data_IF_785186798226
#
_entry.id   IF_785186798226
#
_cell.length_a   1.000
_cell.length_b   1.000
_cell.length_c   1.000
_cell.angle_alpha   90.00
_cell.angle_beta   90.00
_cell.angle_gamma   90.00
#
_symmetry.space_group_name_H-M   'P 1'
#
loop_
_entity.id
_entity.type
_entity.pdbx_description
1 polymer ?
#
# COMPACT_ATOMS: atom_id res chain seq x y z
N UNK A 1 43.88 8.85 19.81
CA UNK A 1 43.26 9.39 19.31
C UNK A 1 41.90 8.13 19.12
N UNK A 2 40.81 8.57 19.97
CA UNK A 2 39.74 7.62 20.01
C UNK A 2 38.65 8.50 18.76
N UNK A 3 38.55 7.25 18.08
CA UNK A 3 37.58 6.97 17.25
C UNK A 3 36.09 7.08 17.86
N UNK A 4 35.29 8.72 17.39
CA UNK A 4 33.89 8.63 17.83
C UNK A 4 33.46 7.62 17.38
N UNK A 5 32.52 7.04 18.05
CA UNK A 5 31.42 5.99 17.57
C UNK A 5 30.69 6.83 16.48
N UNK A 6 30.21 6.48 15.37
CA UNK A 6 29.23 6.77 14.88
C UNK A 6 27.98 6.60 15.72
N UNK A 7 26.77 7.71 15.34
CA UNK A 7 25.62 7.57 15.87
C UNK A 7 25.13 6.51 15.23
N UNK A 8 24.89 4.92 15.54
CA UNK A 8 24.19 3.81 14.87
C UNK A 8 22.70 4.42 14.56
N UNK A 9 22.26 4.47 13.52
CA UNK A 9 20.96 5.32 13.57
C UNK A 9 20.07 3.91 13.60
N UNK A 10 19.36 4.22 14.84
CA UNK A 10 18.40 3.11 15.71
C UNK A 10 17.38 3.42 13.96
N UNK A 11 17.68 1.87 13.56
CA UNK A 11 16.71 1.48 12.17
C UNK A 11 15.34 1.74 13.04
N UNK A 12 14.62 2.60 12.40
CA UNK A 12 13.28 3.22 12.83
C UNK A 12 12.29 2.07 13.69
N UNK A 13 11.12 1.84 13.53
CA UNK A 13 10.24 1.12 14.23
C UNK A 13 9.31 0.02 12.89
N UNK A 14 10.01 0.20 11.77
CA UNK A 14 9.16 -0.05 10.52
C UNK A 14 10.46 -1.02 9.75
N UNK A 15 9.96 -2.37 9.21
CA UNK A 15 11.10 -3.00 8.67
C UNK A 15 11.59 -2.49 7.33
N UNK A 16 13.17 -2.49 7.02
CA UNK A 16 13.59 -1.58 5.67
C UNK A 16 13.48 -3.01 4.80
N UNK A 17 13.60 -4.33 4.85
CA UNK A 17 14.35 -5.90 4.50
C UNK A 17 12.94 -5.50 3.42
N UNK A 18 14.07 -5.84 2.31
CA UNK A 18 13.50 -6.23 0.84
C UNK A 18 12.13 -7.21 0.38
N UNK A 19 12.20 -8.02 1.31
CA UNK A 19 11.07 -8.86 1.40
C UNK A 19 10.52 -8.73 2.90
N UNK A 20 9.78 -9.08 2.99
CA UNK A 20 8.60 -9.09 4.16
C UNK A 20 7.39 -9.34 4.05
N UNK A 21 6.79 -10.58 4.79
CA UNK A 21 6.21 -10.93 4.97
C UNK A 21 5.22 -10.73 6.63
N UNK A 22 4.11 -10.17 6.99
CA UNK A 22 3.60 -9.85 8.26
C UNK A 22 3.02 -11.30 8.61
N UNK A 23 3.85 -11.68 8.84
CA UNK A 23 2.62 -13.31 9.24
C UNK A 23 1.84 -13.24 10.56
N UNK A 24 1.50 -12.45 11.49
CA UNK A 24 0.22 -11.63 12.28
C UNK A 24 -0.73 -11.05 11.55
N UNK A 25 -0.47 -10.66 10.12
CA UNK A 25 -1.76 -9.91 9.98
C UNK A 25 -2.74 -11.07 9.90
N UNK A 26 -3.98 -10.85 9.43
CA UNK A 26 -5.41 -11.23 9.58
C UNK A 26 -5.19 -12.02 7.98
N UNK A 27 -4.66 -11.82 6.84
CA UNK A 27 -4.83 -12.55 5.88
C UNK A 27 -3.80 -14.07 6.35
N UNK A 28 -2.81 -14.16 6.86
CA UNK A 28 -2.43 -15.70 7.22
C UNK A 28 -3.39 -16.36 8.59
N UNK A 29 -3.94 -15.88 9.18
CA UNK A 29 -5.14 -16.90 9.57
C UNK A 29 -6.17 -17.50 9.09
N UNK A 30 -6.49 -17.09 7.67
CA UNK A 30 -6.98 -17.24 6.31
C UNK A 30 -6.73 -18.20 5.59
N UNK A 31 -4.94 -17.52 4.79
CA UNK A 31 -4.66 -18.15 3.68
C UNK A 31 -3.26 -18.26 4.18
N UNK A 32 -2.76 -19.30 3.40
CA UNK A 32 -1.18 -20.08 3.86
C UNK A 32 -0.13 -18.80 2.76
N UNK A 33 -0.42 -18.48 1.82
CA UNK A 33 0.37 -18.28 0.15
C UNK A 33 -0.48 -17.14 -0.16
N UNK A 34 0.65 -16.09 -0.26
CA UNK A 34 0.37 -15.03 -1.25
C UNK A 34 0.79 -15.11 -2.90
N UNK A 35 -0.05 -14.45 -3.36
CA UNK A 35 0.30 -14.99 -4.82
C UNK A 35 1.92 -14.25 -5.25
N UNK A 36 2.69 -14.69 -6.08
CA UNK A 36 4.04 -14.50 -6.48
C UNK A 36 4.09 -13.54 -7.20
N UNK A 37 4.79 -12.45 -7.52
CA UNK A 37 5.00 -11.47 -8.79
C UNK A 37 4.89 -11.80 -9.89
N UNK A 38 5.53 -13.17 -10.19
CA UNK A 38 5.08 -13.55 -11.55
C UNK A 38 3.57 -13.95 -11.97
N UNK A 39 2.51 -14.18 -11.12
CA UNK A 39 1.00 -14.30 -10.66
C UNK A 39 0.26 -13.06 -10.97
N UNK A 40 1.01 -12.06 -9.83
CA UNK A 40 0.91 -10.72 -10.44
C UNK A 40 0.43 -10.35 -11.48
N UNK A 41 2.04 -10.23 -12.80
CA UNK A 41 2.42 -9.72 -13.54
C UNK A 41 1.24 -10.42 -14.51
N UNK A 42 1.36 -11.80 -14.40
CA UNK A 42 0.11 -12.60 -15.37
C UNK A 42 -1.18 -11.96 -15.64
N UNK A 43 -1.43 -11.87 -14.21
CA UNK A 43 -3.20 -11.50 -13.92
C UNK A 43 -3.27 -9.84 -14.37
N UNK A 44 -2.51 -8.87 -14.21
CA UNK A 44 -2.30 -7.50 -14.76
C UNK A 44 -2.26 -7.59 -16.41
N UNK A 45 -1.54 -8.57 -16.83
CA UNK A 45 -1.17 -8.55 -18.38
C UNK A 45 -2.47 -9.16 -19.33
N UNK A 46 -4.03 -9.38 -18.39
CA UNK A 46 -5.07 -9.83 -18.92
C UNK A 46 -5.83 -8.66 -19.23
N UNK A 47 -5.02 -7.87 -18.10
CA UNK A 47 -6.45 -6.16 -18.00
C UNK A 47 -6.57 -5.63 -19.43
N UNK A 48 -7.75 -5.00 -19.92
CA UNK A 48 -8.23 -4.46 -21.15
C UNK A 48 -7.50 -2.80 -20.96
N UNK A 49 -6.85 -2.37 -19.78
CA UNK A 49 -6.38 -1.30 -19.53
C UNK A 49 -5.43 -0.61 -20.27
N UNK A 50 -4.84 0.02 -20.83
CA UNK A 50 -3.59 0.66 -21.32
C UNK A 50 -2.56 0.56 -20.05
N UNK A 51 -3.07 1.58 -19.49
CA UNK A 51 -2.23 1.53 -18.18
C UNK A 51 -1.51 0.60 -17.51
N UNK A 52 -2.01 -0.83 -17.62
CA UNK A 52 -1.48 -1.89 -16.84
C UNK A 52 -0.39 -2.33 -18.00
N UNK A 53 -0.08 -1.50 -18.69
CA UNK A 53 1.43 -1.95 -19.65
C UNK A 53 2.64 -1.10 -19.40
N UNK A 54 1.70 -0.19 -18.19
CA UNK A 54 3.13 1.18 -18.06
C UNK A 54 3.63 0.07 -16.41
N UNK A 55 4.99 -0.28 -17.09
CA UNK A 55 5.61 -0.69 -15.66
C UNK A 55 5.82 -0.17 -14.24
N UNK A 56 5.73 1.26 -14.45
CA UNK A 56 6.18 2.26 -13.32
C UNK A 56 4.97 2.36 -12.46
N UNK A 57 3.87 2.86 -12.93
CA UNK A 57 2.89 2.65 -12.00
C UNK A 57 1.69 1.76 -12.79
N UNK A 58 1.31 0.58 -12.72
CA UNK A 58 0.45 -0.32 -13.45
C UNK A 58 -0.81 -0.09 -12.19
N UNK A 59 -2.18 -0.71 -12.90
CA UNK A 59 -3.49 -0.10 -12.08
C UNK A 59 -3.07 -1.35 -10.78
N UNK A 60 -3.52 -1.34 -9.68
CA UNK A 60 -3.46 -2.25 -8.38
C UNK A 60 -4.33 -4.02 -9.29
N UNK A 61 -3.70 -4.40 -8.51
CA UNK A 61 -4.00 -6.01 -8.90
C UNK A 61 -5.34 -6.57 -8.22
N UNK A 62 -6.30 -6.94 -8.42
CA UNK A 62 -7.19 -7.43 -7.57
C UNK A 62 -7.31 -9.18 -7.31
N UNK A 63 -7.43 -9.41 -6.14
CA UNK A 63 -7.71 -11.11 -5.93
C UNK A 63 -8.90 -10.93 -4.73
N UNK A 64 -10.01 -10.72 -5.38
CA UNK A 64 -11.15 -10.32 -4.81
C UNK A 64 -11.82 -12.06 -3.27
N UNK A 65 -11.48 -12.96 -4.05
CA UNK A 65 -11.47 -14.22 -3.51
C UNK A 65 -10.71 -14.65 -2.25
N UNK A 66 -9.44 -13.76 -2.04
CA UNK A 66 -8.75 -13.67 -0.67
C UNK A 66 -8.57 -12.16 -0.13
N UNK A 67 -9.51 -11.67 -0.80
CA UNK A 67 -9.51 -10.21 0.38
C UNK A 67 -8.09 -9.11 -0.31
N UNK A 68 -7.86 -9.23 -0.98
CA UNK A 68 -6.46 -8.90 -1.51
C UNK A 68 -6.56 -7.77 -2.31
N UNK A 69 -5.58 -6.98 -2.64
CA UNK A 69 -4.85 -5.86 -3.90
C UNK A 69 -2.88 -5.58 -3.63
N UNK A 70 -2.87 -5.82 -4.86
CA UNK A 70 -1.70 -5.84 -4.77
C UNK A 70 -1.16 -4.76 -5.62
N UNK A 71 -0.54 -3.30 -5.25
CA UNK A 71 -0.07 -2.52 -5.56
C UNK A 71 1.31 -2.81 -6.26
N UNK A 72 1.70 -2.43 -7.28
CA UNK A 72 2.98 -2.63 -7.82
C UNK A 72 3.59 -1.87 -8.71
N UNK A 73 4.79 -1.48 -8.99
CA UNK A 73 5.28 -1.06 -10.16
C UNK A 73 6.79 -0.25 -9.96
N UNK A 74 7.37 -0.26 -10.80
CA UNK A 74 9.16 0.58 -10.64
C UNK A 74 9.00 1.79 -9.56
N UNK A 75 7.89 2.49 -9.77
CA UNK A 75 7.89 3.59 -8.87
C UNK A 75 7.53 3.64 -7.57
N UNK A 76 7.11 2.25 -7.31
CA UNK A 76 6.32 2.30 -6.02
C UNK A 76 7.33 2.10 -5.06
N UNK A 77 7.21 1.99 -3.83
CA UNK A 77 8.77 2.33 -2.75
C UNK A 77 7.92 1.64 -1.36
N UNK A 78 8.90 0.95 -1.02
CA UNK A 78 8.94 0.39 0.75
C UNK A 78 8.38 1.13 1.81
N UNK A 79 8.97 2.43 1.54
CA UNK A 79 8.28 3.82 2.13
C UNK A 79 6.72 4.03 2.22
N UNK A 80 6.22 3.81 0.91
CA UNK A 80 4.77 3.26 1.13
C UNK A 80 3.89 2.49 1.57
N UNK A 81 4.69 1.39 1.93
CA UNK A 81 4.23 0.19 2.76
C UNK A 81 4.39 0.74 4.26
N UNK A 82 5.77 1.28 4.54
CA UNK A 82 6.04 1.73 5.89
C UNK A 82 5.01 2.79 6.11
N UNK A 83 4.32 3.69 5.58
CA UNK A 83 3.66 4.47 5.97
C UNK A 83 2.63 4.16 5.80
N UNK A 84 1.95 3.37 5.35
CA UNK A 84 0.84 2.58 5.72
C UNK A 84 0.31 2.38 7.41
N UNK A 85 1.58 1.28 7.33
CA UNK A 85 1.82 0.72 9.19
C UNK A 85 2.23 1.90 10.22
N UNK A 86 2.67 3.21 9.78
CA UNK A 86 2.74 4.51 10.67
C UNK A 86 1.41 4.88 10.86
N UNK A 87 0.35 5.42 9.90
CA UNK A 87 -0.81 5.58 9.60
C UNK A 87 -1.55 4.88 10.47
N UNK A 88 -1.44 3.39 10.22
CA UNK A 88 -2.11 2.33 11.38
C UNK A 88 -2.35 2.21 12.77
N UNK A 89 -1.05 2.40 12.82
CA UNK A 89 -0.06 2.64 14.39
C UNK A 89 -0.55 4.21 15.03
N UNK A 90 -0.53 5.02 14.70
CA UNK A 90 -0.70 6.44 14.71
C UNK A 90 -2.35 6.82 14.69
N UNK A 91 -2.53 6.55 13.79
CA UNK A 91 -4.30 7.22 13.52
C UNK A 91 -5.41 5.70 13.74
N UNK A 92 -5.93 6.05 14.67
CA UNK A 92 -6.51 4.80 15.10
C UNK A 92 -8.29 4.53 14.36
N UNK A 93 -8.53 5.86 14.23
CA UNK A 93 -9.71 6.44 13.73
C UNK A 93 -9.78 6.16 12.34
N UNK A 94 -8.55 6.60 11.52
CA UNK A 94 -8.23 6.09 10.37
C UNK A 94 -8.76 4.91 9.38
N UNK A 95 -9.77 4.72 8.80
CA UNK A 95 -9.42 3.30 7.85
C UNK A 95 -8.74 3.08 6.74
N UNK A 96 -7.58 2.38 6.86
CA UNK A 96 -6.39 2.41 5.76
C UNK A 96 -6.25 0.79 5.98
N UNK A 97 -5.49 0.28 4.71
CA UNK A 97 -5.65 -0.94 4.45
C UNK A 97 -5.13 -1.71 5.68
N UNK A 98 -5.10 -3.26 6.07
CA UNK A 98 -3.74 -4.16 6.22
C UNK A 98 -3.01 -4.16 5.50
N UNK A 99 -1.31 -4.24 5.88
CA UNK A 99 -0.09 -4.59 4.75
C UNK A 99 -0.02 -6.41 5.22
N UNK A 100 -0.42 -6.98 4.13
CA UNK A 100 -0.30 -8.44 4.49
C UNK A 100 1.73 -8.87 4.33
N UNK A 101 2.26 -8.11 3.14
CA UNK A 101 3.51 -8.55 2.65
C UNK A 101 4.54 -7.19 2.25
N UNK A 102 5.32 -6.99 1.52
CA UNK A 102 6.05 -6.60 0.59
C UNK A 102 6.76 -7.15 -0.17
N UNK A 103 7.08 -7.13 -1.56
CA UNK A 103 8.38 -7.88 -2.11
C UNK A 103 8.87 -6.74 -3.13
N UNK A 104 10.34 -7.54 -3.32
CA UNK A 104 11.07 -6.64 -4.69
C UNK A 104 11.28 -7.28 -5.53
N UNK A 105 10.57 -7.48 -6.61
CA UNK A 105 11.21 -8.67 -7.35
C UNK A 105 11.44 -7.88 -9.42
N UNK A 106 12.28 -8.33 -9.87
CA UNK A 106 12.96 -7.63 -11.15
C UNK A 106 12.44 -6.02 -11.20
N UNK A 107 13.38 -5.16 -10.04
CA UNK A 107 13.41 -4.17 -10.21
C UNK A 107 12.01 -3.34 -9.80
N UNK A 108 10.53 -4.09 -9.69
CA UNK A 108 9.55 -3.04 -9.03
C UNK A 108 9.28 -3.87 -7.47
N UNK A 109 8.58 -2.98 -6.88
CA UNK A 109 8.24 -3.41 -5.76
C UNK A 109 6.40 -3.70 -5.95
N UNK A 110 6.22 -4.22 -4.81
CA UNK A 110 4.98 -4.95 -4.47
C UNK A 110 4.51 -5.34 -3.55
N UNK A 111 3.08 -4.38 -3.08
CA UNK A 111 2.80 -4.13 -1.93
C UNK A 111 1.50 -4.90 -1.87
N UNK A 112 1.11 -5.94 -0.59
CA UNK A 112 0.02 -6.57 -0.61
C UNK A 112 -0.66 -6.26 0.53
N UNK A 113 -1.77 -5.87 0.16
CA UNK A 113 -2.50 -5.19 1.21
C UNK A 113 -4.00 -5.83 0.93
N UNK A 114 -4.57 -5.23 2.06
CA UNK A 114 -6.88 -5.42 2.41
C UNK A 114 -7.01 -5.20 1.18
N UNK A 115 -8.13 -5.93 0.74
CA UNK A 115 -8.94 -4.99 -0.11
C UNK A 115 -10.09 -5.09 1.19
N UNK A 116 -9.99 -3.43 0.83
CA UNK A 116 -11.56 -2.83 1.43
C UNK A 116 -12.28 -2.56 0.61
N UNK A 117 -13.56 -3.66 0.85
CA UNK A 117 -14.73 -3.23 0.05
C UNK A 117 -15.24 -1.64 0.61
N UNK A 118 -15.56 -0.79 -0.31
CA UNK A 118 -15.55 0.36 -0.47
C UNK A 118 -15.56 1.26 -1.34
N UNK A 119 -16.63 2.28 -2.24
CA UNK A 119 -16.43 3.07 -3.03
C UNK A 119 -14.70 3.47 -3.47
N UNK A 120 -14.30 3.57 -4.25
CA UNK A 120 -13.04 3.75 -4.16
C UNK A 120 -13.29 5.61 -4.38
N UNK A 121 -11.83 6.18 -3.67
CA UNK A 121 -12.39 7.89 -3.88
C UNK A 121 -12.12 8.10 -4.88
N UNK A 122 -11.80 7.84 -6.13
CA UNK A 122 -11.58 8.27 -7.42
C UNK A 122 -12.98 8.03 -8.16
N UNK A 123 -13.81 6.94 -7.51
CA UNK A 123 -15.24 6.86 -8.18
C UNK A 123 -16.10 7.80 -7.37
N UNK A 124 -16.10 8.12 -5.75
CA UNK A 124 -17.18 8.84 -5.05
C UNK A 124 -16.53 10.67 -5.57
N UNK A 125 -15.07 10.70 -6.18
CA UNK A 125 -14.50 12.03 -6.62
C UNK A 125 -15.60 12.49 -7.91
N UNK A 126 -15.71 11.76 -8.95
CA UNK A 126 -16.77 11.72 -9.82
C UNK A 126 -17.95 11.81 -9.80
N UNK A 127 -18.06 11.62 -8.33
CA UNK A 127 -19.84 12.04 -8.42
C UNK A 127 -20.54 12.97 -7.25
N UNK A 128 -19.03 13.30 -6.42
CA UNK A 128 -19.04 14.61 -5.31
C UNK A 128 -19.15 15.92 -6.10
N UNK A 129 -20.45 16.82 -5.86
CA UNK A 129 -20.71 18.01 -5.82
C UNK A 129 -19.78 19.14 -5.52
N UNK A 130 -19.50 20.16 -6.07
CA UNK A 130 -18.43 21.05 -6.08
C UNK A 130 -18.91 21.77 -3.95
N UNK A 131 -20.04 21.31 -3.73
CA UNK A 131 -19.97 22.04 -2.20
C UNK A 131 -19.06 20.89 -0.99
N UNK A 132 -19.93 19.79 -1.90
CA UNK A 132 -19.07 18.49 -0.77
C UNK A 132 -17.13 18.41 -0.99
N UNK A 133 -17.02 19.26 -2.12
CA UNK A 133 -15.60 18.80 -2.35
C UNK A 133 -15.11 20.32 -1.41
N UNK A 134 -15.69 21.45 -0.99
CA UNK A 134 -15.37 22.28 -0.59
C UNK A 134 -15.53 22.29 1.03
N UNK A 135 -16.90 21.71 1.46
CA UNK A 135 -16.80 20.97 2.99
C UNK A 135 -15.11 20.12 3.06
N UNK A 136 -14.62 19.13 2.33
CA UNK A 136 -13.95 18.19 2.63
C UNK A 136 -12.81 18.97 2.42
N UNK A 137 -12.46 20.39 2.17
CA UNK A 137 -11.27 21.06 2.31
C UNK A 137 -11.37 22.19 3.77
N UNK A 138 -12.72 22.36 3.90
CA UNK A 138 -12.87 23.16 5.43
C UNK A 138 -12.68 22.47 6.46
N UNK A 139 -13.23 21.09 6.41
CA UNK A 139 -12.90 19.82 7.58
C UNK A 139 -10.95 20.00 7.78
N UNK A 140 -10.54 19.88 6.91
CA UNK A 140 -9.30 19.56 6.95
C UNK A 140 -8.39 21.12 7.74
N UNK A 141 -8.93 22.01 6.55
CA UNK A 141 -8.61 23.42 7.75
C UNK A 141 -8.60 24.10 8.99
N UNK A 142 -9.64 23.23 9.87
CA UNK A 142 -9.98 23.48 10.92
C UNK A 142 -9.43 23.07 12.52
N UNK A 143 -8.95 21.85 12.03
CA UNK A 143 -8.20 21.56 13.18
C UNK A 143 -6.69 21.19 13.65
N UNK A 144 -6.04 22.21 13.09
CA UNK A 144 -4.62 22.13 12.78
C UNK A 144 -4.30 23.99 13.25
N UNK A 145 -5.36 24.60 13.91
CA UNK A 145 -4.96 25.31 14.96
C UNK A 145 -6.04 25.52 16.28
#
# INVERSE_FOLDING_TARGET
MKIKNAPQIERGPFPYDKNIEFRDSTFFKTHDTLPTPANVRRVASQSTNPMAQIPTRPPPVLFPDQGLIVKYGTEITIAEGQCLLYIRKALRDVPVPELFAWRKDDGQVFLYMELIEGITLEKKWETMGEEDKTLGIQWTYRRIY
#
